data_IF_379867616772
#
_entry.id   IF_379867616772
#
_cell.length_a   1.000
_cell.length_b   1.000
_cell.length_c   1.000
_cell.angle_alpha   90.00
_cell.angle_beta   90.00
_cell.angle_gamma   90.00
#
_symmetry.space_group_name_H-M   'P 1'
#
loop_
_entity.id
_entity.type
_entity.pdbx_description
1 polymer ?
#
# COMPACT_ATOMS: atom_id res chain seq x y z
N UNK A 1 0.94 -11.70 21.90
CA UNK A 1 1.07 -12.07 20.80
C UNK A 1 2.95 -11.06 19.90
N UNK A 2 3.33 -11.88 18.94
CA UNK A 2 4.77 -12.17 18.38
C UNK A 2 3.94 -11.07 17.12
N UNK A 3 4.81 -9.92 16.44
CA UNK A 3 4.83 -9.47 15.08
C UNK A 3 5.56 -10.39 14.09
N UNK A 4 5.04 -11.21 13.26
CA UNK A 4 5.94 -12.06 12.47
C UNK A 4 6.01 -11.40 11.11
N UNK A 5 5.28 -10.43 11.11
CA UNK A 5 4.75 -9.83 9.38
C UNK A 5 4.96 -8.48 9.43
N UNK A 6 5.74 -7.29 9.16
CA UNK A 6 5.05 -6.27 8.39
C UNK A 6 4.76 -6.11 6.69
N UNK A 7 3.33 -5.61 6.72
CA UNK A 7 2.55 -5.64 5.87
C UNK A 7 2.91 -4.45 4.49
N UNK A 8 3.46 -3.21 5.27
CA UNK A 8 3.67 -1.60 4.80
C UNK A 8 5.09 -1.49 5.19
N UNK A 9 6.01 -1.44 4.37
CA UNK A 9 7.39 -1.09 4.45
C UNK A 9 7.62 -0.02 3.17
N UNK A 10 8.61 1.02 3.27
CA UNK A 10 9.17 1.82 2.15
C UNK A 10 10.48 1.82 2.45
N UNK A 11 11.37 2.28 0.74
CA UNK A 11 12.56 1.81 0.74
C UNK A 11 13.17 3.33 0.33
N UNK A 12 14.35 3.33 0.19
CA UNK A 12 14.71 4.75 -0.44
C UNK A 12 14.33 4.89 -1.78
N UNK A 13 13.57 3.89 -2.47
CA UNK A 13 12.71 3.73 -3.74
C UNK A 13 11.55 5.08 -3.53
N UNK A 14 10.90 4.74 -2.50
CA UNK A 14 9.95 5.66 -2.17
C UNK A 14 10.48 7.62 -2.01
N UNK A 15 11.52 7.61 -2.02
CA UNK A 15 12.16 9.07 -2.19
C UNK A 15 11.98 9.99 -0.43
N UNK A 16 11.21 9.04 0.63
CA UNK A 16 11.60 10.14 1.43
C UNK A 16 11.11 8.62 2.83
N UNK A 17 12.19 7.16 2.60
CA UNK A 17 12.38 6.35 3.53
C UNK A 17 14.10 6.48 3.12
N UNK A 18 15.01 5.98 3.67
CA UNK A 18 16.42 5.99 3.59
C UNK A 18 17.06 4.78 3.36
N UNK A 19 16.27 3.45 4.08
CA UNK A 19 16.93 2.03 3.67
C UNK A 19 16.76 1.52 2.32
N UNK A 20 17.76 0.56 1.89
CA UNK A 20 17.86 -0.36 0.97
C UNK A 20 16.89 -1.45 1.42
N UNK A 21 16.35 -2.31 0.21
CA UNK A 21 15.63 -3.96 0.57
C UNK A 21 16.90 -5.16 1.27
N UNK A 22 17.73 -4.90 1.65
CA UNK A 22 18.60 -5.21 1.86
C UNK A 22 19.41 -4.77 3.17
N UNK A 23 19.31 -3.68 3.69
CA UNK A 23 18.90 -3.29 5.20
C UNK A 23 17.92 -3.70 5.60
N UNK A 24 16.77 -3.50 5.48
CA UNK A 24 15.24 -3.69 5.37
C UNK A 24 15.21 -5.19 5.88
N UNK A 25 15.53 -6.21 5.08
CA UNK A 25 15.31 -7.36 4.92
C UNK A 25 16.38 -7.89 6.43
N UNK A 26 18.10 -7.06 6.06
CA UNK A 26 18.69 -7.92 7.64
C UNK A 26 17.98 -7.54 8.65
N UNK A 27 17.55 -6.09 8.84
CA UNK A 27 16.79 -5.48 10.32
C UNK A 27 15.56 -6.41 10.74
N UNK A 28 14.59 -6.74 9.28
CA UNK A 28 13.17 -7.64 9.86
C UNK A 28 13.92 -9.10 10.06
N UNK A 29 15.09 -9.69 10.33
CA UNK A 29 15.53 -10.89 10.33
C UNK A 29 15.80 -10.04 11.93
N UNK A 30 16.78 -9.58 12.10
CA UNK A 30 17.04 -8.73 13.54
C UNK A 30 16.12 -9.00 14.45
N UNK A 31 14.94 -8.45 14.32
CA UNK A 31 13.56 -8.06 14.54
C UNK A 31 12.93 -9.34 15.01
N UNK A 32 12.96 -10.33 14.18
CA UNK A 32 12.75 -11.71 14.43
C UNK A 32 11.15 -12.06 13.70
N UNK A 33 11.22 -11.17 12.09
CA UNK A 33 10.00 -11.33 11.64
C UNK A 33 10.43 -12.71 10.54
N UNK A 34 9.19 -13.30 10.17
CA UNK A 34 9.32 -13.97 9.13
C UNK A 34 9.07 -13.45 8.10
N UNK A 35 8.44 -12.58 7.32
CA UNK A 35 8.71 -11.83 6.25
C UNK A 35 8.15 -10.27 6.39
N UNK A 36 8.65 -9.58 5.32
CA UNK A 36 7.78 -8.27 5.41
C UNK A 36 7.31 -8.12 4.06
N UNK A 37 6.59 -7.04 3.22
CA UNK A 37 6.38 -6.89 2.31
C UNK A 37 6.74 -5.62 1.67
N UNK A 38 7.31 -5.32 0.83
CA UNK A 38 7.99 -4.03 0.03
C UNK A 38 6.81 -3.49 -0.25
N UNK A 39 6.59 -2.35 0.04
CA UNK A 39 4.86 -1.58 -0.49
C UNK A 39 5.80 -0.03 -0.96
N UNK A 40 6.12 -0.06 -1.78
CA UNK A 40 6.45 1.81 -2.28
C UNK A 40 5.38 2.55 -2.86
N UNK A 41 5.57 3.77 -2.58
CA UNK A 41 4.41 4.65 -3.09
C UNK A 41 4.36 4.62 -4.41
N UNK A 42 2.93 4.23 -5.36
CA UNK A 42 3.05 4.25 -6.83
C UNK A 42 3.10 5.92 -7.26
N UNK A 43 3.44 5.48 -8.39
CA UNK A 43 4.11 6.62 -9.43
C UNK A 43 3.66 8.18 -9.29
N UNK A 44 2.51 8.57 -8.97
CA UNK A 44 2.01 10.22 -8.60
C UNK A 44 2.48 10.36 -7.14
N UNK A 45 2.91 9.98 -6.08
CA UNK A 45 3.67 10.34 -5.20
C UNK A 45 4.81 11.22 -5.72
N UNK A 46 4.82 12.38 -5.35
CA UNK A 46 6.65 13.19 -5.08
C UNK A 46 7.37 12.33 -4.76
N UNK A 47 8.52 12.48 -5.55
CA UNK A 47 9.85 11.87 -5.36
C UNK A 47 9.95 10.25 -5.10
N UNK A 48 8.94 9.54 -5.57
CA UNK A 48 9.00 7.95 -5.69
C UNK A 48 9.32 7.53 -7.34
N UNK A 49 9.29 6.35 -7.45
CA UNK A 49 9.82 6.28 -8.74
C UNK A 49 8.98 5.85 -9.54
N UNK A 50 9.21 5.59 -10.93
CA UNK A 50 8.32 4.98 -12.45
C UNK A 50 7.69 3.76 -12.64
N UNK A 51 6.29 3.54 -13.06
CA UNK A 51 6.31 2.61 -13.29
C UNK A 51 6.53 1.30 -13.33
N UNK A 52 7.39 1.36 -14.34
CA UNK A 52 8.65 0.17 -14.43
C UNK A 52 9.10 -0.12 -13.42
N UNK A 53 9.51 0.06 -12.11
CA UNK A 53 10.01 -0.37 -10.73
C UNK A 53 9.33 -1.70 -10.74
N UNK A 54 7.96 -1.34 -10.44
CA UNK A 54 7.14 -2.10 -10.27
C UNK A 54 7.21 -3.46 -11.21
N UNK A 55 6.95 -2.98 -12.37
CA UNK A 55 6.52 -4.06 -13.03
C UNK A 55 7.88 -5.06 -13.39
N UNK A 56 9.11 -4.36 -12.60
CA UNK A 56 10.43 -5.46 -12.78
C UNK A 56 10.77 -6.27 -11.11
N UNK A 57 9.89 -5.94 -10.74
CA UNK A 57 9.82 -6.25 -8.75
C UNK A 57 9.91 -7.82 -9.28
N UNK A 58 9.73 -8.91 -10.22
CA UNK A 58 9.71 -10.26 -10.29
C UNK A 58 10.82 -10.45 -10.60
N UNK A 59 12.43 -9.57 -10.42
CA UNK A 59 14.12 -9.72 -10.42
C UNK A 59 14.42 -10.28 -8.80
N UNK A 60 13.46 -9.64 -8.13
CA UNK A 60 13.81 -9.09 -7.02
C UNK A 60 13.68 -10.68 -5.98
N UNK A 61 14.91 -11.07 -5.49
CA UNK A 61 14.74 -12.81 -4.68
C UNK A 61 13.60 -12.37 -3.28
N UNK A 62 12.67 -13.53 -3.88
CA UNK A 62 11.44 -13.49 -2.49
C UNK A 62 11.92 -14.14 -0.98
N UNK A 63 13.42 -14.11 -0.79
CA UNK A 63 13.84 -14.77 0.11
C UNK A 63 15.16 -13.74 0.49
N UNK A 64 15.47 -12.71 1.65
CA UNK A 64 17.15 -12.67 2.35
C UNK A 64 16.88 -12.68 3.56
N UNK A 65 18.17 -13.01 3.87
CA UNK A 65 18.75 -13.49 5.62
C UNK A 65 17.77 -14.52 5.94
N UNK A 66 17.14 -15.35 5.21
CA UNK A 66 15.87 -15.82 5.87
C UNK A 66 14.54 -15.54 5.90
N UNK A 67 14.49 -14.20 5.63
CA UNK A 67 12.88 -13.74 5.36
C UNK A 67 12.81 -13.72 4.32
N UNK A 68 10.78 -14.57 4.26
CA UNK A 68 10.46 -14.19 3.21
C UNK A 68 9.98 -12.28 2.52
N UNK A 69 10.07 -12.01 1.30
CA UNK A 69 9.53 -10.88 0.71
C UNK A 69 8.71 -11.04 0.12
N UNK A 70 7.46 -9.81 0.03
CA UNK A 70 6.55 -9.77 -0.62
C UNK A 70 6.46 -8.67 -1.37
N UNK A 71 6.41 -8.71 -2.82
CA UNK A 71 6.09 -7.30 -3.74
C UNK A 71 5.35 -6.82 -3.97
N UNK A 72 4.79 -5.67 -3.39
CA UNK A 72 3.79 -4.71 -3.16
C UNK A 72 3.78 -3.37 -3.93
N UNK A 73 3.05 -2.54 -3.11
CA UNK A 73 2.52 -1.31 -3.63
C UNK A 73 1.58 -0.34 -2.74
N UNK A 74 2.27 0.42 -2.30
CA UNK A 74 1.19 1.34 -1.63
C UNK A 74 0.43 2.44 -2.83
N UNK A 75 -0.71 2.33 -3.43
CA UNK A 75 -1.30 2.89 -4.37
C UNK A 75 -1.68 4.24 -3.68
N UNK A 76 -1.82 5.21 -4.54
CA UNK A 76 -2.49 6.81 -4.18
C UNK A 76 -4.28 6.56 -4.89
N UNK A 77 -5.28 5.95 -3.74
CA UNK A 77 -6.36 6.27 -3.96
C UNK A 77 -6.20 8.23 -4.81
N UNK A 78 -6.89 8.60 -6.05
CA UNK A 78 -6.80 9.83 -6.70
C UNK A 78 -8.27 10.60 -6.38
N UNK A 79 -9.60 9.78 -5.98
CA UNK A 79 -10.52 10.97 -6.40
C UNK A 79 -11.70 9.77 -5.61
N UNK A 80 -13.07 10.73 -5.44
CA UNK A 80 -14.04 9.99 -4.66
C UNK A 80 -14.90 8.44 -5.45
N UNK A 81 -14.13 8.01 -7.12
CA UNK A 81 -14.49 6.66 -7.40
C UNK A 81 -14.08 5.75 -7.12
N UNK A 82 -12.45 5.80 -6.03
CA UNK A 82 -11.61 5.16 -5.92
C UNK A 82 -10.28 4.31 -6.94
N UNK A 83 -10.28 5.69 -8.05
CA UNK A 83 -9.30 5.43 -9.11
C UNK A 83 -7.85 5.65 -8.19
N UNK A 84 -7.29 4.81 -8.71
CA UNK A 84 -5.56 4.47 -8.35
C UNK A 84 -4.70 4.48 -9.33
N UNK A 85 -3.20 4.75 -9.03
CA UNK A 85 -2.60 5.37 -9.98
C UNK A 85 -1.43 4.57 -10.57
N UNK A 86 -2.18 2.96 -10.60
CA UNK A 86 -1.33 1.96 -11.00
C UNK A 86 -2.20 1.22 -12.17
N UNK A 87 -1.39 1.10 -13.50
CA UNK A 87 -2.75 -0.16 -14.12
C UNK A 87 -3.13 -1.29 -13.67
N UNK A 88 -3.84 -1.58 -13.79
CA UNK A 88 -4.40 -3.31 -13.55
C UNK A 88 -3.31 -4.57 -14.31
N UNK A 89 -2.68 -3.66 -15.20
CA UNK A 89 -1.88 -5.20 -16.12
C UNK A 89 -0.33 -4.95 -15.20
N UNK A 90 -0.08 -4.09 -14.39
CA UNK A 90 0.96 -4.10 -13.32
C UNK A 90 0.19 -4.77 -11.89
N UNK A 91 -0.93 -4.04 -11.54
CA UNK A 91 -1.70 -4.68 -9.98
C UNK A 91 -1.51 -6.02 -9.92
N UNK A 92 -2.22 -6.48 -11.19
CA UNK A 92 -2.07 -8.27 -11.30
C UNK A 92 -0.91 -9.18 -10.57
N UNK A 93 0.57 -8.15 -11.07
CA UNK A 93 1.81 -8.77 -10.98
C UNK A 93 2.44 -8.56 -9.23
N UNK A 94 1.77 -8.09 -8.26
CA UNK A 94 2.37 -7.65 -7.06
C UNK A 94 1.09 -8.48 -6.05
N UNK A 95 1.95 -8.89 -5.15
CA UNK A 95 1.55 -9.82 -4.09
C UNK A 95 0.62 -9.27 -2.91
N UNK A 96 0.63 -8.04 -3.24
CA UNK A 96 0.01 -7.28 -2.07
C UNK A 96 -0.17 -5.72 -2.63
N UNK A 97 -0.97 -5.15 -2.79
CA UNK A 97 -1.26 -3.96 -2.44
C UNK A 97 -2.33 -2.97 -1.81
N UNK A 98 -1.33 -1.83 -1.21
CA UNK A 98 -2.27 -1.35 -0.31
C UNK A 98 -2.91 0.09 -0.90
N UNK A 99 -3.83 0.58 -0.94
CA UNK A 99 -4.40 1.50 -1.04
C UNK A 99 -4.91 2.89 -0.16
N UNK A 100 -4.25 3.77 -0.24
CA UNK A 100 -3.97 4.89 0.87
C UNK A 100 -4.38 6.17 0.20
N UNK A 101 -5.07 7.24 0.85
CA UNK A 101 -5.14 8.52 0.56
C UNK A 101 -3.91 9.00 0.90
N UNK A 102 -3.56 10.05 -0.22
CA UNK A 102 -1.99 11.12 0.17
C UNK A 102 -2.57 12.54 -0.47
N UNK A 103 -2.19 13.10 0.35
CA UNK A 103 -2.74 14.64 0.08
C UNK A 103 -2.17 15.46 -1.50
N UNK A 104 -0.68 15.07 -1.75
CA UNK A 104 -0.35 15.22 -2.85
C UNK A 104 -1.36 15.03 -3.99
N UNK A 105 -1.67 13.95 -3.89
CA UNK A 105 -2.41 12.82 -5.15
C UNK A 105 -3.84 12.85 -5.29
N UNK A 106 -4.18 13.09 -4.32
CA UNK A 106 -5.94 13.11 -3.93
C UNK A 106 -6.28 14.35 -4.34
N UNK A 107 -7.61 14.21 -5.52
CA UNK A 107 -7.69 15.54 -5.88
C UNK A 107 -9.34 15.71 -5.47
N UNK A 108 -9.67 14.76 -4.91
CA UNK A 108 -11.35 15.25 -4.47
C UNK A 108 -11.42 15.99 -3.45
N UNK A 109 -12.40 15.79 -3.02
CA UNK A 109 -13.33 16.41 -1.74
C UNK A 109 -12.71 15.85 -0.36
N UNK A 110 -12.56 16.44 0.64
CA UNK A 110 -12.05 16.36 1.92
C UNK A 110 -12.93 16.16 2.78
N UNK A 111 -14.15 15.83 2.13
CA UNK A 111 -15.68 15.74 3.16
C UNK A 111 -15.49 13.96 3.85
N UNK A 112 -16.23 14.08 4.88
CA UNK A 112 -15.82 12.82 5.07
C UNK A 112 -17.00 11.80 4.66
N UNK A 113 -17.94 12.38 3.47
CA UNK A 113 -18.70 11.73 2.54
C UNK A 113 -18.31 12.03 1.43
N UNK A 114 -17.17 12.08 0.82
CA UNK A 114 -16.02 12.07 -0.14
C UNK A 114 -14.87 11.05 0.13
N UNK A 115 -14.37 11.42 1.36
CA UNK A 115 -13.64 10.29 1.73
C UNK A 115 -14.09 8.51 1.96
N UNK A 116 -14.97 8.90 2.53
CA UNK A 116 -15.77 7.42 2.90
C UNK A 116 -15.94 6.84 1.34
N UNK A 117 -16.72 7.75 0.32
CA UNK A 117 -16.66 7.07 -0.98
C UNK A 117 -15.53 6.84 -1.69
N UNK A 118 -14.89 7.39 -1.43
CA UNK A 118 -13.31 6.65 -2.16
C UNK A 118 -12.92 5.73 -1.63
N UNK A 119 -12.70 5.82 -0.75
CA UNK A 119 -12.17 4.32 0.17
C UNK A 119 -13.26 2.92 -0.14
N UNK A 120 -14.54 3.38 0.04
CA UNK A 120 -15.43 2.31 -0.08
C UNK A 120 -15.00 2.10 -2.07
N UNK A 121 -15.24 2.25 -2.70
CA UNK A 121 -15.18 2.60 -3.91
C UNK A 121 -13.72 1.78 -4.42
N UNK A 122 -12.43 2.06 -3.90
CA UNK A 122 -11.60 1.19 -3.67
C UNK A 122 -11.58 0.03 -3.94
N UNK A 123 -12.49 -0.85 -2.53
CA UNK A 123 -12.60 -1.68 -2.07
C UNK A 123 -13.01 -2.61 -2.83
N UNK A 124 -13.83 -1.99 -3.94
CA UNK A 124 -14.45 -2.67 -4.82
C UNK A 124 -13.16 -3.57 -6.19
N UNK A 125 -11.83 -2.76 -6.31
CA UNK A 125 -10.99 -3.54 -6.70
C UNK A 125 -10.52 -4.52 -6.44
N UNK A 126 -10.85 -6.10 -6.79
CA UNK A 126 -10.30 -7.40 -5.64
C UNK A 126 -8.23 -7.56 -5.78
N UNK A 127 -7.82 -6.50 -6.29
CA UNK A 127 -6.47 -6.58 -6.39
C UNK A 127 -6.14 -5.66 -5.15
N UNK A 128 -6.87 -5.18 -4.58
CA UNK A 128 -6.68 -4.02 -3.25
C UNK A 128 -6.94 -4.60 -2.34
N UNK A 129 -5.32 -5.49 -1.26
CA UNK A 129 -5.80 -6.44 0.02
C UNK A 129 -5.91 -5.60 0.85
N UNK A 130 -5.63 -3.96 1.31
CA UNK A 130 -5.38 -3.56 2.23
C UNK A 130 -5.81 -1.98 2.05
N UNK A 131 -6.08 -1.15 2.91
CA UNK A 131 -6.68 0.01 3.16
C UNK A 131 -6.08 0.69 4.25
N UNK A 132 -4.38 1.80 3.33
CA UNK A 132 -3.44 2.07 4.60
C UNK A 132 -4.18 3.25 5.14
N UNK A 133 -3.54 3.14 6.60
CA UNK A 133 -3.82 4.71 7.38
C UNK A 133 -5.12 5.19 7.67
N UNK A 134 -6.07 4.69 7.41
CA UNK A 134 -7.49 5.04 7.47
C UNK A 134 -8.08 6.05 8.61
N UNK A 135 -7.51 5.94 9.26
CA UNK A 135 -7.01 6.68 10.95
C UNK A 135 -6.13 8.40 10.50
N UNK A 136 -6.10 8.41 9.40
CA UNK A 136 -4.92 9.57 9.36
C UNK A 136 -6.65 10.92 9.56
N UNK A 137 -6.28 11.82 10.56
CA UNK A 137 -7.11 12.48 11.18
C UNK A 137 -7.19 13.86 9.98
N UNK A 138 -6.22 13.63 8.90
CA UNK A 138 -6.68 14.78 7.92
C UNK A 138 -7.44 14.39 7.10
N UNK A 139 -8.57 13.43 6.93
CA UNK A 139 -9.38 12.97 6.57
C UNK A 139 -10.29 12.12 6.65
N UNK A 140 -11.50 12.76 7.15
CA UNK A 140 -12.75 12.59 7.82
C UNK A 140 -12.94 11.10 7.45
N UNK A 141 -13.34 10.12 7.95
CA UNK A 141 -14.00 8.63 7.29
C UNK A 141 -15.40 8.26 8.51
N UNK A 142 -16.48 8.12 7.58
CA UNK A 142 -17.21 6.94 8.03
C UNK A 142 -16.65 5.64 9.15
N UNK A 143 -16.12 5.12 9.84
CA UNK A 143 -15.01 4.28 10.17
C UNK A 143 -16.20 3.02 9.99
N UNK A 144 -17.64 3.20 10.54
CA UNK A 144 -18.39 2.11 10.47
C UNK A 144 -18.23 1.53 8.93
N UNK A 145 -18.76 2.60 7.99
CA UNK A 145 -19.50 2.02 6.77
C UNK A 145 -17.75 1.28 6.03
N UNK A 146 -16.65 1.61 6.45
CA UNK A 146 -15.59 0.94 6.20
C UNK A 146 -15.25 -0.63 6.52
N UNK A 147 -15.77 -0.52 8.07
CA UNK A 147 -15.40 -1.72 8.92
C UNK A 147 -16.34 -2.78 8.03
N UNK A 148 -17.59 -2.20 7.52
CA UNK A 148 -18.73 -2.82 7.15
C UNK A 148 -18.62 -3.32 5.41
N UNK A 149 -17.58 -2.59 5.03
CA UNK A 149 -17.17 -2.41 3.56
C UNK A 149 -16.30 -4.01 3.41
N UNK A 150 -14.95 -3.61 4.17
CA UNK A 150 -14.03 -4.23 4.42
C UNK A 150 -14.55 -5.80 4.73
N UNK A 151 -15.27 -5.93 5.61
CA UNK A 151 -15.79 -7.37 5.94
C UNK A 151 -16.40 -7.97 4.67
N UNK A 152 -17.13 -7.15 3.44
CA UNK A 152 -17.77 -7.80 2.58
C UNK A 152 -16.85 -8.46 1.54
N UNK A 153 -15.98 -7.59 1.24
CA UNK A 153 -15.18 -7.28 0.37
C UNK A 153 -13.54 -8.41 0.85
N UNK A 154 -13.46 -8.92 2.02
CA UNK A 154 -12.55 -9.14 1.99
C UNK A 154 -11.09 -8.10 2.36
N UNK A 155 -11.39 -7.07 2.39
CA UNK A 155 -10.11 -6.41 2.64
C UNK A 155 -9.86 -5.64 3.81
N UNK A 156 -8.61 -5.79 4.27
CA UNK A 156 -8.05 -5.40 5.30
C UNK A 156 -7.96 -4.13 6.19
N UNK A 157 -8.07 -3.44 7.18
CA UNK A 157 -8.00 -1.49 7.62
C UNK A 157 -6.94 -1.85 7.64
#
# INVERSE_FOLDING_TARGET
MKIVLDTHAHTIVSGHAYNTIREMAQMAKEKGLEAFALTEHAPQMPGTCHEFYFQNLHIVPREMYGVRLFMGVELNIMNEKGEVDLPESTLCQMDIAIASIHGPCYKGERTEEAITAAYLAAMENPLIHIIGHPDDGRYPVDYEQLAKKAKETGTVL
#
